data_IF_970400322576
#
_entry.id   IF_970400322576
#
_cell.length_a   1.000
_cell.length_b   1.000
_cell.length_c   1.000
_cell.angle_alpha   90.00
_cell.angle_beta   90.00
_cell.angle_gamma   90.00
#
_symmetry.space_group_name_H-M   'P 1'
#
loop_
_entity.id
_entity.type
_entity.pdbx_description
1 polymer ?
#
# COMPACT_ATOMS: atom_id res chain seq x y z
N UNK A 1 11.65 -12.83 -1.92
CA UNK A 1 10.19 -12.71 -1.87
C UNK A 1 9.72 -11.27 -1.51
N UNK A 2 9.53 -10.37 -1.99
CA UNK A 2 8.96 -9.15 -1.44
C UNK A 2 7.28 -9.31 -0.57
N UNK A 3 8.20 -8.85 0.57
CA UNK A 3 6.67 -9.41 1.87
C UNK A 3 6.09 -7.88 2.46
N UNK A 4 6.31 -6.71 2.04
CA UNK A 4 5.83 -5.69 2.80
C UNK A 4 4.62 -4.83 1.83
N UNK A 5 4.23 -4.41 2.48
CA UNK A 5 2.99 -3.20 1.85
C UNK A 5 3.56 -1.97 2.41
N UNK A 6 3.89 -1.19 0.90
CA UNK A 6 3.89 0.34 1.39
C UNK A 6 2.74 1.12 1.11
N UNK A 7 2.66 2.58 2.01
CA UNK A 7 1.18 3.62 1.76
C UNK A 7 2.56 4.72 1.63
N UNK A 8 2.10 5.35 0.63
CA UNK A 8 2.71 6.50 0.22
C UNK A 8 1.71 7.60 -0.02
N UNK A 9 1.76 9.14 0.37
CA UNK A 9 1.01 10.11 0.02
C UNK A 9 1.57 11.20 -0.47
N UNK A 10 1.30 12.05 -2.12
CA UNK A 10 1.94 12.73 -2.29
C UNK A 10 2.60 14.14 -1.60
N UNK A 11 2.33 14.34 -0.98
CA UNK A 11 2.96 15.77 -0.11
C UNK A 11 3.74 15.22 1.63
N UNK A 12 3.47 14.17 1.88
CA UNK A 12 4.18 13.94 3.43
C UNK A 12 3.43 12.10 3.55
N UNK A 13 4.17 12.27 4.94
CA UNK A 13 3.66 10.56 5.55
C UNK A 13 2.26 10.53 6.52
N UNK A 14 1.69 11.82 6.89
CA UNK A 14 0.84 11.66 8.11
C UNK A 14 -0.76 11.05 7.33
N UNK A 15 -0.88 11.08 6.35
CA UNK A 15 -2.18 10.52 6.11
C UNK A 15 -1.49 9.14 5.46
N UNK A 16 -0.64 8.68 4.67
CA UNK A 16 -0.13 7.53 4.57
C UNK A 16 0.30 6.25 5.80
N UNK A 17 0.48 7.13 6.99
CA UNK A 17 0.64 6.20 8.07
C UNK A 17 -1.02 5.60 8.88
N UNK A 18 -1.24 6.73 8.84
CA UNK A 18 -3.08 6.84 9.60
C UNK A 18 -3.64 5.74 8.72
N UNK A 19 -3.76 5.32 7.34
CA UNK A 19 -4.05 3.99 6.51
C UNK A 19 -2.72 2.94 6.38
N UNK A 20 -2.06 2.87 7.19
CA UNK A 20 -0.77 2.07 6.79
C UNK A 20 -1.13 1.19 8.31
N UNK A 21 -1.27 1.83 9.43
CA UNK A 21 -2.06 1.34 10.70
C UNK A 21 -3.37 0.90 10.66
N UNK A 22 -4.24 1.19 9.91
CA UNK A 22 -5.46 0.72 9.45
C UNK A 22 -5.12 -0.83 8.90
N UNK A 23 -4.62 -0.74 8.11
CA UNK A 23 -4.46 -1.82 7.11
C UNK A 23 -3.67 -2.88 8.01
N UNK A 24 -2.58 -2.30 8.99
CA UNK A 24 -1.65 -3.79 10.03
C UNK A 24 -2.69 -3.71 10.74
N UNK A 25 -3.78 -3.10 11.27
CA UNK A 25 -4.38 -3.72 13.04
C UNK A 25 -5.11 -4.86 11.94
N UNK A 26 -6.02 -4.56 10.76
CA UNK A 26 -6.88 -5.60 9.79
C UNK A 26 -6.14 -6.72 9.96
N UNK A 27 -4.79 -6.70 9.41
CA UNK A 27 -3.90 -7.92 8.81
C UNK A 27 -3.60 -9.16 10.17
N UNK A 28 -3.11 -8.03 11.39
CA UNK A 28 -3.57 -8.60 13.13
C UNK A 28 -4.63 -9.48 13.06
N UNK A 29 -5.63 -8.77 12.86
CA UNK A 29 -7.13 -9.28 13.58
C UNK A 29 -7.47 -10.71 12.05
N UNK A 30 -6.78 -10.95 11.48
CA UNK A 30 -6.89 -11.91 10.26
C UNK A 30 -6.10 -12.65 10.43
N UNK A 31 -4.57 -12.55 11.41
CA UNK A 31 -3.88 -13.46 11.50
C UNK A 31 -2.56 -13.53 10.38
N UNK A 32 -2.86 -12.00 9.54
CA UNK A 32 -1.75 -12.11 8.52
C UNK A 32 -0.42 -11.38 8.96
N UNK A 33 0.51 -12.08 8.56
CA UNK A 33 1.98 -11.40 9.78
C UNK A 33 2.60 -11.08 7.82
N UNK A 34 2.36 -10.03 7.78
CA UNK A 34 3.06 -8.86 6.05
C UNK A 34 3.17 -7.67 7.41
N UNK A 35 4.34 -6.93 6.99
CA UNK A 35 4.59 -6.04 7.19
C UNK A 35 4.11 -4.68 6.03
N UNK A 36 3.54 -3.49 6.98
CA UNK A 36 2.83 -2.22 6.08
C UNK A 36 4.01 -0.97 6.74
N UNK A 37 4.71 -0.51 5.78
CA UNK A 37 5.28 0.66 5.91
C UNK A 37 4.50 1.84 5.45
N UNK A 38 4.90 3.22 6.20
CA UNK A 38 4.25 4.16 5.66
C UNK A 38 5.43 4.97 4.65
N UNK A 39 5.55 5.61 3.52
CA UNK A 39 6.94 6.00 3.06
C UNK A 39 6.66 6.96 2.17
N UNK A 40 7.39 8.26 2.27
CA UNK A 40 7.34 9.21 1.27
C UNK A 40 7.46 8.95 0.02
N UNK A 41 6.70 9.69 -0.63
CA UNK A 41 6.48 9.74 -2.21
C UNK A 41 7.68 10.01 -3.03
N UNK A 42 8.90 10.14 -2.04
CA UNK A 42 10.23 10.36 -3.07
C UNK A 42 11.21 9.36 -2.54
N UNK A 43 10.92 8.60 -2.40
CA UNK A 43 11.54 6.94 -1.89
C UNK A 43 10.72 6.29 -1.91
N UNK A 44 9.47 5.84 -3.01
CA UNK A 44 9.14 5.35 -3.58
C UNK A 44 9.49 4.45 -4.26
N UNK A 45 10.25 4.86 -5.67
CA UNK A 45 11.11 4.28 -6.50
C UNK A 45 12.13 3.25 -5.81
N UNK A 46 13.04 3.95 -5.11
CA UNK A 46 13.26 2.66 -4.18
C UNK A 46 13.32 1.78 -3.08
N UNK A 47 12.14 1.84 -2.74
CA UNK A 47 11.28 0.98 -2.21
C UNK A 47 10.59 -0.04 -2.85
N UNK A 48 9.74 0.64 -4.10
CA UNK A 48 9.23 -0.41 -4.61
C UNK A 48 9.78 -1.99 -4.92
N UNK A 49 11.33 -1.98 -5.44
CA UNK A 49 11.95 -3.43 -5.45
C UNK A 49 11.60 -4.44 -3.96
N UNK A 50 11.15 -4.05 -3.55
CA UNK A 50 11.23 -5.12 -2.06
C UNK A 50 10.04 -4.85 -1.30
N UNK A 51 8.74 -4.84 -2.60
CA UNK A 51 7.70 -4.22 -2.12
C UNK A 51 6.34 -5.21 -3.05
N UNK A 52 6.15 -5.55 -2.15
CA UNK A 52 4.67 -6.52 -2.89
C UNK A 52 3.30 -5.51 -3.00
N UNK A 53 2.92 -5.00 -2.77
CA UNK A 53 2.01 -4.11 -2.47
C UNK A 53 2.15 -2.76 -1.94
N UNK A 54 1.76 -2.06 -3.19
CA UNK A 54 2.13 -0.35 -3.29
C UNK A 54 0.20 0.28 -3.06
N UNK A 55 0.27 0.91 -1.91
CA UNK A 55 -1.07 1.61 -1.34
C UNK A 55 -0.67 3.29 -1.64
N UNK A 56 -1.76 3.56 -2.82
CA UNK A 56 -1.17 5.37 -2.97
C UNK A 56 -2.82 6.01 -2.32
N UNK A 57 -2.23 7.08 -2.01
CA UNK A 57 -3.66 7.97 -1.44
C UNK A 57 -3.46 9.13 -2.64
N UNK A 58 -2.88 9.72 -3.10
CA UNK A 58 -2.48 10.57 -4.21
C UNK A 58 -2.34 9.92 -5.04
N UNK A 59 -2.86 10.31 -6.55
CA UNK A 59 -2.61 9.83 -7.49
C UNK A 59 -0.81 9.38 -8.01
N UNK A 60 -0.42 8.63 -8.10
CA UNK A 60 1.06 8.74 -8.51
C UNK A 60 1.17 8.54 -9.52
N UNK A 61 2.62 9.54 -10.10
CA UNK A 61 2.83 9.64 -11.88
C UNK A 61 3.20 7.83 -12.49
N UNK A 62 3.13 8.62 -13.77
CA UNK A 62 2.75 7.26 -14.85
C UNK A 62 4.44 6.43 -14.05
N UNK A 63 5.54 6.82 -14.56
CA UNK A 63 7.33 6.49 -14.05
C UNK A 63 6.67 5.58 -13.10
N UNK A 64 6.06 6.02 -12.01
CA UNK A 64 5.71 5.00 -10.56
C UNK A 64 5.25 3.49 -10.76
N UNK A 65 4.03 3.46 -11.56
CA UNK A 65 2.93 2.66 -11.83
C UNK A 65 3.58 1.90 -12.82
N UNK A 66 4.14 2.70 -14.20
CA UNK A 66 4.88 1.56 -14.90
C UNK A 66 6.21 0.75 -14.05
N UNK A 67 6.97 1.20 -13.35
CA UNK A 67 7.58 0.92 -12.29
C UNK A 67 7.64 -0.58 -11.37
N UNK A 68 6.25 0.29 -10.87
CA UNK A 68 5.54 -1.34 -9.73
C UNK A 68 4.86 -2.48 -10.63
N UNK A 69 4.60 -1.70 -12.30
CA UNK A 69 3.68 -3.23 -13.28
C UNK A 69 5.20 -4.23 -13.66
N UNK A 70 6.57 -3.48 -13.79
CA UNK A 70 7.46 -4.00 -14.54
C UNK A 70 8.43 -5.35 -13.53
N UNK A 71 7.91 -4.48 -11.90
CA UNK A 71 8.28 -5.03 -11.01
C UNK A 71 7.57 -5.98 -9.91
N UNK A 72 6.20 -6.25 -10.72
CA UNK A 72 5.06 -7.04 -10.23
C UNK A 72 4.84 -6.40 -8.94
N UNK A 73 4.61 -5.43 -8.52
CA UNK A 73 3.96 -4.63 -7.31
C UNK A 73 2.41 -4.65 -7.63
N UNK A 74 2.17 -4.91 -6.77
CA UNK A 74 0.25 -4.63 -7.04
C UNK A 74 -0.60 -3.46 -6.07
N UNK A 75 -1.11 -2.48 -7.10
CA UNK A 75 -0.97 -1.15 -6.88
C UNK A 75 -2.54 -0.97 -6.46
N UNK A 76 -3.29 -0.30 -5.04
CA UNK A 76 -4.17 -0.54 -4.81
C UNK A 76 -4.36 1.56 -4.46
N UNK A 77 -5.55 2.04 -4.37
CA UNK A 77 -6.44 2.94 -4.22
C UNK A 77 -6.24 2.97 -2.41
N UNK A 78 -5.57 4.03 -2.06
CA UNK A 78 -5.61 4.27 -0.19
C UNK A 78 -6.98 5.29 0.17
N UNK A 79 -7.45 6.04 -0.72
CA UNK A 79 -8.88 7.05 -0.13
C UNK A 79 -9.94 6.20 0.42
N UNK A 80 -10.62 4.73 0.02
CA UNK A 80 -11.03 4.24 0.44
C UNK A 80 -11.21 3.71 2.15
N UNK A 81 -9.97 3.66 2.67
CA UNK A 81 -9.21 3.32 3.74
C UNK A 81 -9.16 4.51 4.88
N UNK A 82 -9.47 5.72 4.30
CA UNK A 82 -9.69 7.06 4.80
C UNK A 82 -11.26 6.88 5.19
N UNK A 83 -11.67 7.20 3.99
CA UNK A 83 -13.29 7.25 3.59
C UNK A 83 -14.57 6.47 4.40
N UNK A 84 -13.60 4.86 4.30
CA UNK A 84 -14.52 4.08 4.93
C UNK A 84 -15.48 3.47 3.75
N UNK A 85 -15.95 3.95 2.83
CA UNK A 85 -16.50 3.49 1.61
C UNK A 85 -15.99 2.72 0.57
N UNK A 86 -15.81 1.07 0.84
CA UNK A 86 -15.78 0.81 -0.40
C UNK A 86 -14.40 -0.40 0.04
N UNK A 87 -13.96 -0.32 1.39
CA UNK A 87 -13.07 -0.32 1.81
C UNK A 87 -12.85 -1.89 2.19
N UNK A 88 -13.76 -3.07 1.85
CA UNK A 88 -13.93 -4.38 2.29
C UNK A 88 -13.38 -4.85 1.01
N UNK A 89 -13.51 -4.30 -0.69
CA UNK A 89 -13.42 -5.11 -1.54
C UNK A 89 -12.24 -5.01 -1.95
N UNK A 90 -11.12 -3.68 -1.74
CA UNK A 90 -9.83 -3.65 -1.44
C UNK A 90 -9.03 -4.03 -0.67
N UNK A 91 -9.16 -4.28 0.45
CA UNK A 91 -8.78 -5.13 1.65
C UNK A 91 -8.74 -6.81 1.07
N UNK A 92 -10.18 -6.61 0.74
CA UNK A 92 -9.89 -8.68 0.28
C UNK A 92 -9.03 -8.87 -1.06
N UNK A 93 -8.93 -8.06 -1.77
CA UNK A 93 -7.93 -8.56 -2.76
C UNK A 93 -6.63 -8.36 -2.74
N UNK A 94 -6.34 -7.34 -1.61
CA UNK A 94 -5.01 -7.61 -0.84
C UNK A 94 -4.87 -8.56 0.05
N UNK A 95 -5.75 -9.26 0.61
CA UNK A 95 -5.60 -10.36 1.47
C UNK A 95 -5.84 -11.39 0.58
N UNK A 96 -6.10 -11.36 -0.60
CA UNK A 96 -5.69 -12.68 -1.25
C UNK A 96 -3.87 -12.57 -2.33
N UNK A 97 -3.99 -11.88 -2.12
CA UNK A 97 -2.53 -11.13 -2.42
C UNK A 97 -1.57 -11.78 -1.56
N UNK A 98 -1.64 -11.51 -0.48
CA UNK A 98 -0.73 -12.00 1.12
C UNK A 98 -0.63 -13.07 1.99
N UNK A 99 -1.89 -13.73 1.71
CA UNK A 99 -1.77 -15.51 1.97
C UNK A 99 -1.48 -16.27 0.93
#
# INVERSE_FOLDING_TARGET
MKKRLIVACGSGVATSQTIASKIANMFEDDGISFPVDAVDYKSIQNELPSTGIYVYVAQPDEDVLEKAQELGVAVFPGIPFLTGMGVDSIYSQICELVR
#
